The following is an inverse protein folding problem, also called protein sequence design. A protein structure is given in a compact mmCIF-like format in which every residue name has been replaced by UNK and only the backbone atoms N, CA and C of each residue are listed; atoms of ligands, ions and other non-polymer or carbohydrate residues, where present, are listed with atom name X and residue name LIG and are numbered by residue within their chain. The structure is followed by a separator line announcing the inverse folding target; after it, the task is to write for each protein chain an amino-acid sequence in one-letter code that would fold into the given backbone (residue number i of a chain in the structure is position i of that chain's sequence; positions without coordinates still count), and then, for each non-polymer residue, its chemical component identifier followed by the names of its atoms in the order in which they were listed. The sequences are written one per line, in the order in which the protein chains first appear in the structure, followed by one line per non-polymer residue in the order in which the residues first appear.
data_IF_045619458092
#
_entry.id   IF_045619458092
#
_cell.length_a   1.000
_cell.length_b   1.000
_cell.length_c   1.000
_cell.angle_alpha   90.00
_cell.angle_beta   90.00
_cell.angle_gamma   90.00
#
_symmetry.space_group_name_H-M   'P 1'
#
loop_
_entity.id
_entity.type
_entity.pdbx_description
1 polymer ?
#
# COMPACT_ATOMS: atom_id res chain seq x y z
N UNK A 1 -0.63 -8.31 -3.29
CA UNK A 1 0.71 -8.40 -3.10
C UNK A 1 0.63 -7.76 -1.42
N UNK A 2 0.72 -9.03 -0.29
CA UNK A 2 1.35 -8.51 0.72
C UNK A 2 2.34 -7.62 1.65
N UNK A 3 1.62 -6.54 2.44
CA UNK A 3 2.47 -6.04 2.75
C UNK A 3 2.17 -5.22 4.47
N UNK A 4 3.29 -4.26 5.08
CA UNK A 4 2.73 -4.15 6.38
C UNK A 4 3.16 -2.65 6.83
N UNK A 5 1.99 -1.89 6.90
CA UNK A 5 1.60 -0.65 7.29
C UNK A 5 1.71 -0.18 8.37
N UNK A 6 2.26 1.10 8.59
CA UNK A 6 3.24 1.90 10.17
C UNK A 6 2.28 2.79 10.05
N UNK A 7 0.77 2.88 10.83
CA UNK A 7 -0.01 4.23 10.90
C UNK A 7 1.12 5.68 11.14
N UNK A 8 1.65 5.29 12.10
CA UNK A 8 3.16 6.44 12.53
C UNK A 8 3.82 7.38 11.50
N UNK A 9 4.04 6.32 10.65
CA UNK A 9 4.70 6.65 9.22
C UNK A 9 4.68 6.79 8.08
N UNK A 10 3.00 6.35 7.80
CA UNK A 10 2.74 6.20 7.12
C UNK A 10 3.37 5.31 5.63
N UNK A 11 4.45 4.44 5.89
CA UNK A 11 5.19 3.59 5.49
C UNK A 11 4.87 2.41 4.83
N UNK A 12 5.11 1.17 4.22
CA UNK A 12 4.83 0.02 4.15
C UNK A 12 6.36 -0.81 4.08
N UNK A 13 6.50 -1.92 4.62
CA UNK A 13 7.52 -2.88 4.84
C UNK A 13 6.92 -4.25 4.23
N UNK A 14 7.99 -5.14 3.97
CA UNK A 14 7.69 -6.30 3.34
C UNK A 14 7.50 -7.26 4.68
N UNK A 15 8.31 -7.14 5.60
CA UNK A 15 8.26 -7.69 7.07
C UNK A 15 7.31 -7.03 7.65
N UNK A 16 7.03 -8.38 8.44
CA UNK A 16 6.07 -7.79 10.07
C UNK A 16 7.27 -7.23 11.39
N UNK A 17 6.32 -6.53 12.08
CA UNK A 17 7.16 -6.68 12.99
C UNK A 17 7.16 -4.81 13.19
N UNK A 18 8.75 -4.53 13.66
CA UNK A 18 9.13 -2.89 14.55
C UNK A 18 9.35 -1.99 12.60
N UNK A 19 8.46 -1.16 13.20
CA UNK A 19 8.77 0.04 12.10
C UNK A 19 10.40 0.63 12.12
N UNK A 20 11.05 0.06 11.06
CA UNK A 20 12.44 0.56 11.05
C UNK A 20 12.34 2.20 10.72
N UNK A 21 11.60 2.94 10.83
CA UNK A 21 11.73 3.97 10.66
C UNK A 21 11.44 4.95 12.01
N UNK A 22 10.32 4.34 12.64
CA UNK A 22 9.94 4.60 13.98
C UNK A 22 10.25 4.16 14.92
N UNK A 23 10.76 3.02 15.06
CA UNK A 23 10.56 2.46 16.04
C UNK A 23 9.74 1.62 16.66
N UNK A 24 8.40 1.97 16.38
CA UNK A 24 7.00 1.65 16.28
C UNK A 24 6.43 0.58 16.78
N UNK A 25 5.84 -0.69 17.24
CA UNK A 25 5.12 -1.67 17.54
C UNK A 25 3.81 -1.48 16.80
N UNK A 26 2.98 -2.12 15.61
CA UNK A 26 1.97 -2.12 15.16
C UNK A 26 1.90 -2.23 13.96
N UNK A 27 2.54 -2.35 13.07
CA UNK A 27 2.44 -2.70 11.88
C UNK A 27 1.11 -3.47 11.74
N UNK A 28 0.18 -2.71 10.76
CA UNK A 28 -0.90 -3.54 10.17
C UNK A 28 -0.61 -4.28 8.83
N UNK A 29 -0.95 -5.74 9.00
CA UNK A 29 -1.15 -6.26 7.42
C UNK A 29 -2.11 -5.90 6.28
N UNK A 30 -1.50 -5.25 5.36
CA UNK A 30 -2.65 -4.93 4.47
C UNK A 30 -2.29 -6.01 2.90
N UNK A 31 -3.25 -5.70 1.61
CA UNK A 31 -2.91 -6.36 0.64
C UNK A 31 -3.73 -5.29 -0.37
N UNK A 32 -2.46 -5.11 -1.01
CA UNK A 32 -2.29 -3.96 -1.92
C UNK A 32 -2.92 -5.25 -3.38
N UNK A 33 -3.82 -4.65 -4.18
CA UNK A 33 -3.76 -4.97 -5.72
C UNK A 33 -3.57 -4.08 -6.49
N UNK A 34 -2.79 -4.49 -7.42
CA UNK A 34 -2.02 -3.15 -8.48
C UNK A 34 -3.00 -3.45 -9.75
N UNK A 35 -3.73 -2.35 -10.08
CA UNK A 35 -4.98 -2.34 -11.18
C UNK A 35 -3.60 -1.88 -12.27
N UNK A 36 -3.74 -2.56 -13.33
CA UNK A 36 -3.00 -2.13 -14.77
C UNK A 36 -3.83 -1.10 -15.41
N UNK A 37 -3.30 0.02 -15.50
CA UNK A 37 -4.31 1.31 -15.42
C UNK A 37 -4.05 1.48 -17.41
N UNK A 38 -5.05 0.20 -17.87
CA UNK A 38 -5.70 0.29 -19.42
C UNK A 38 -6.55 2.09 -19.03
N UNK A 39 -5.99 3.11 -19.74
CA UNK A 39 -6.74 4.48 -19.77
C UNK A 39 -8.20 3.20 -20.60
N UNK A 40 -9.11 4.00 -19.26
CA UNK A 40 -10.40 4.15 -20.29
C UNK A 40 -10.56 5.21 -21.20
N UNK A 41 -10.20 5.45 -22.50
CA UNK A 41 -10.36 6.53 -23.04
C UNK A 41 -12.16 5.85 -23.30
N UNK A 42 -12.53 7.07 -22.64
CA UNK A 42 -13.81 7.50 -22.42
C UNK A 42 -14.23 8.04 -23.54
N UNK A 43 -14.12 7.43 -24.72
CA UNK A 43 -14.86 8.01 -26.51
C UNK A 43 -16.39 8.41 -25.58
N UNK A 44 -16.51 9.79 -24.91
CA UNK A 44 -17.57 10.45 -24.83
C UNK A 44 -18.22 10.52 -26.34
N UNK A 45 -19.07 10.04 -26.34
CA UNK A 45 -20.33 10.10 -27.33
C UNK A 45 -20.79 10.76 -28.37
N UNK A 46 -20.77 11.28 -29.57
CA UNK A 46 -20.87 12.55 -30.48
C UNK A 46 -21.93 13.30 -30.25
#
# INVERSE_FOLDING_TARGET
MEKYYCDRCRTLSETEGICKNCGSYGQKKIFIEVQDGKKRTTEADS
#
